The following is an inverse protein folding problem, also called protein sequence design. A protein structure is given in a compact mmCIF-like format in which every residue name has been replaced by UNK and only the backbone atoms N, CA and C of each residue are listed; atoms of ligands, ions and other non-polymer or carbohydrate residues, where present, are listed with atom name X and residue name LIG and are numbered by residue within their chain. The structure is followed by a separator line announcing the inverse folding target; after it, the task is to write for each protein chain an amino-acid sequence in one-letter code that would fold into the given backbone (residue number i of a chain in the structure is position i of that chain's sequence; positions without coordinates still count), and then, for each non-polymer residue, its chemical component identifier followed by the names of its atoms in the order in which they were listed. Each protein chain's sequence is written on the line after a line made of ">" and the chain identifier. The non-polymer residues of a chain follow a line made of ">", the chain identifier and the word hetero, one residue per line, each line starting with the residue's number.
data_IF_199902407285
#
_entry.id   IF_199902407285
#
_cell.length_a   1.000
_cell.length_b   1.000
_cell.length_c   1.000
_cell.angle_alpha   90.00
_cell.angle_beta   90.00
_cell.angle_gamma   90.00
#
_symmetry.space_group_name_H-M   'P 1'
#
loop_
_entity.id
_entity.type
_entity.pdbx_description
1 polymer ?
#
# COMPACT_ATOMS: atom_id res chain seq x y z
N UNK A 1 -0.07 -11.50 -0.25
CA UNK A 1 0.61 -10.48 -0.98
C UNK A 1 1.63 -10.31 -1.76
N UNK A 2 2.39 -10.04 -2.56
CA UNK A 2 3.51 -10.16 -3.39
C UNK A 2 4.51 -9.80 -2.93
N UNK A 3 5.51 -10.07 -2.66
CA UNK A 3 7.12 -9.14 -1.96
C UNK A 3 7.41 -8.03 -2.95
N UNK A 4 8.21 -7.33 -2.74
CA UNK A 4 8.43 -6.23 -3.45
C UNK A 4 9.53 -6.95 -4.58
N UNK A 5 9.46 -6.59 -5.98
CA UNK A 5 10.16 -6.78 -6.88
C UNK A 5 11.03 -6.19 -7.16
N UNK A 6 11.73 -5.48 -6.44
CA UNK A 6 12.82 -4.27 -6.48
C UNK A 6 14.01 -4.92 -5.12
N UNK A 7 13.24 -5.19 -4.00
CA UNK A 7 14.85 -5.17 -3.04
C UNK A 7 14.12 -6.78 -2.45
N UNK A 8 12.98 -7.25 -2.71
CA UNK A 8 12.81 -8.90 -2.37
C UNK A 8 12.12 -8.80 -0.83
N UNK A 9 11.95 -7.90 -0.10
CA UNK A 9 11.62 -7.50 1.24
C UNK A 9 9.33 -7.35 0.88
N UNK A 10 9.29 -7.97 2.19
CA UNK A 10 7.97 -8.25 1.99
C UNK A 10 7.06 -6.81 2.31
N UNK A 11 5.93 -7.12 1.76
CA UNK A 11 4.96 -5.72 1.66
C UNK A 11 4.39 -5.07 2.88
N UNK A 12 4.11 -4.62 3.38
CA UNK A 12 3.30 -4.00 4.75
C UNK A 12 2.04 -3.18 3.97
N UNK A 13 0.88 -3.91 4.66
CA UNK A 13 -0.10 -2.53 4.29
C UNK A 13 -0.32 -1.38 5.66
N UNK A 14 -0.55 -0.01 5.13
CA UNK A 14 -0.87 0.46 6.25
C UNK A 14 -2.33 1.38 6.36
N UNK A 15 -2.39 2.02 6.45
CA UNK A 15 -4.15 2.55 7.14
C UNK A 15 -4.08 3.96 7.48
N UNK A 16 -4.68 4.93 7.36
CA UNK A 16 -4.73 6.24 7.35
C UNK A 16 -6.27 6.95 7.90
N UNK A 17 -6.23 7.65 8.56
CA UNK A 17 -7.72 8.07 8.75
C UNK A 17 -8.03 9.70 8.85
N UNK A 18 -8.40 10.46 7.89
CA UNK A 18 -8.19 11.67 7.81
C UNK A 18 -9.55 12.29 8.32
N UNK A 19 -9.68 13.04 8.92
CA UNK A 19 -11.54 13.68 9.02
C UNK A 19 -11.34 15.14 7.77
N UNK A 20 -12.00 15.33 7.17
CA UNK A 20 -12.38 16.25 6.47
C UNK A 20 -13.75 16.62 6.73
N UNK A 21 -13.81 17.82 6.65
CA UNK A 21 -14.90 18.17 6.43
C UNK A 21 -16.06 17.21 7.16
N UNK A 22 -16.15 17.08 8.25
CA UNK A 22 -17.15 16.15 9.26
C UNK A 22 -17.29 14.95 8.67
N UNK A 23 -15.87 14.15 7.63
CA UNK A 23 -16.04 12.92 6.91
C UNK A 23 -14.71 12.20 7.45
N UNK A 24 -14.77 11.09 7.64
CA UNK A 24 -13.84 10.50 7.80
C UNK A 24 -13.60 9.36 6.52
N UNK A 25 -12.36 9.91 6.17
CA UNK A 25 -12.08 8.65 4.95
C UNK A 25 -10.76 7.98 5.56
N UNK A 26 -11.05 6.96 5.49
CA UNK A 26 -9.89 5.58 5.87
C UNK A 26 -9.22 5.41 4.02
N UNK A 27 -7.96 5.42 4.38
CA UNK A 27 -7.08 4.79 3.28
C UNK A 27 -6.63 4.41 3.88
N UNK A 28 -6.18 2.90 2.21
CA UNK A 28 -5.31 2.04 2.73
C UNK A 28 -3.89 2.08 1.67
N UNK A 29 -2.67 1.52 2.55
CA UNK A 29 -1.90 1.37 0.68
C UNK A 29 -0.93 0.61 1.31
N UNK A 30 -0.15 0.11 -0.04
CA UNK A 30 0.98 -1.17 0.69
C UNK A 30 2.18 -0.57 0.50
N UNK A 31 3.27 -0.97 1.64
CA UNK A 31 4.43 0.04 1.45
C UNK A 31 5.90 -1.66 1.18
N UNK A 32 6.75 -1.23 0.73
CA UNK A 32 7.53 -1.86 1.37
C UNK A 32 8.36 -2.32 1.75
N UNK A 33 8.31 -2.83 2.84
CA UNK A 33 9.01 -2.36 4.32
C UNK A 33 10.41 -2.31 4.63
N UNK A 34 11.32 -2.10 3.79
CA UNK A 34 12.96 -1.85 3.79
C UNK A 34 12.50 -0.45 3.49
N UNK A 35 12.71 0.48 4.72
CA UNK A 35 13.19 2.14 4.03
C UNK A 35 13.93 2.66 3.50
N UNK A 36 14.85 1.60 2.64
CA UNK A 36 15.62 2.35 1.59
C UNK A 36 14.97 1.47 0.08
N UNK A 37 13.98 0.74 0.43
CA UNK A 37 12.98 0.85 -0.74
C UNK A 37 12.16 1.58 -0.86
N UNK A 38 11.57 2.83 -1.33
CA UNK A 38 10.32 3.47 -1.34
C UNK A 38 9.30 2.86 -2.93
N UNK A 39 9.19 1.83 -2.63
CA UNK A 39 8.38 0.97 -3.52
C UNK A 39 7.19 0.91 -2.74
N UNK A 40 5.78 1.64 -3.51
CA UNK A 40 4.41 1.86 -3.06
C UNK A 40 3.37 2.06 -3.48
N UNK A 41 2.20 1.76 -3.19
CA UNK A 41 1.16 1.83 -3.85
C UNK A 41 0.41 3.46 -3.73
N UNK A 42 -0.39 3.91 -4.46
CA UNK A 42 -1.66 5.18 -4.05
C UNK A 42 -2.19 4.83 -2.74
N UNK A 43 -3.11 5.10 -2.15
CA UNK A 43 -4.22 5.04 -1.22
C UNK A 43 -5.10 4.93 -2.33
N UNK A 44 -5.88 4.05 -1.12
CA UNK A 44 -7.16 3.17 -1.81
C UNK A 44 -8.33 3.51 -0.83
N UNK A 45 -9.38 2.92 -1.10
CA UNK A 45 -10.50 3.05 -0.27
C UNK A 45 -10.89 2.02 0.37
N UNK A 46 -10.05 0.68 -0.25
CA UNK A 46 -10.26 -0.44 0.87
C UNK A 46 -8.84 -1.61 0.87
N UNK A 47 -8.50 -2.03 1.47
CA UNK A 47 -7.42 -3.13 1.46
C UNK A 47 -7.20 -3.95 0.40
N UNK A 48 -8.31 -4.80 0.19
CA UNK A 48 -8.07 -5.00 -0.93
C UNK A 48 -8.01 -4.60 -2.61
N UNK A 49 -8.00 -3.41 -3.02
CA UNK A 49 -7.50 -2.40 -3.59
C UNK A 49 -6.03 -2.07 -3.54
N UNK A 50 -5.93 -2.05 -2.52
CA UNK A 50 -4.59 -1.27 -2.50
C UNK A 50 -3.40 -2.65 -2.05
N UNK A 51 -3.56 -3.68 -2.28
CA UNK A 51 -3.10 -5.27 -2.39
C UNK A 51 -3.02 -5.69 -3.81
N UNK A 52 -4.26 -5.52 -4.07
CA UNK A 52 -4.39 -5.69 -5.51
C UNK A 52 -3.27 -4.90 -6.63
N UNK A 53 -3.27 -3.89 -5.96
CA UNK A 53 -2.28 -2.56 -6.82
C UNK A 53 -0.95 -3.29 -6.93
N UNK A 54 -0.99 -3.67 -5.36
CA UNK A 54 0.33 -4.21 -4.98
C UNK A 54 1.08 -5.48 -5.85
N UNK A 55 0.30 -6.18 -5.89
CA UNK A 55 0.42 -7.11 -6.69
C UNK A 55 0.94 -6.75 -8.21
N UNK A 56 -0.47 -6.02 -8.61
CA UNK A 56 -0.15 -5.69 -10.54
C UNK A 56 1.25 -4.69 -10.16
N UNK A 57 1.04 -4.01 -9.50
CA UNK A 57 2.40 -3.22 -9.84
C UNK A 57 3.74 -4.03 -9.38
N UNK A 58 4.07 -5.49 -8.57
CA UNK A 58 5.11 -6.42 -8.40
C UNK A 58 5.33 -7.63 -9.32
N UNK A 59 3.98 -7.64 -10.00
CA UNK A 59 4.50 -8.59 -11.33
C UNK A 59 5.02 -8.63 -12.18
N UNK A 60 5.90 -10.36 -12.11
CA UNK A 60 7.16 -10.71 -12.82
C UNK A 60 7.01 -11.71 -13.00
#
# INVERSE_FOLDING_TARGET
>A
MRKCNLCGSKAEIITSEDVIINKYVKGYKVICSNIGCQNSTAWFGSGEQAISAWDDQNQK
#
